data_IF_995930592838
#
_entry.id   IF_995930592838
#
_cell.length_a   1.000
_cell.length_b   1.000
_cell.length_c   1.000
_cell.angle_alpha   90.00
_cell.angle_beta   90.00
_cell.angle_gamma   90.00
#
_symmetry.space_group_name_H-M   'P 1'
#
loop_
_entity.id
_entity.type
_entity.pdbx_description
1 polymer ?
#
# COMPACT_ATOMS: atom_id res chain seq x y z
N UNK A 1 3.16 -13.18 2.52
CA UNK A 1 2.16 -13.69 1.67
C UNK A 1 1.83 -15.04 1.49
N UNK A 2 2.23 -16.06 2.03
CA UNK A 2 2.02 -17.38 1.92
C UNK A 2 0.55 -17.25 2.06
N UNK A 3 0.83 -17.25 3.16
CA UNK A 3 -0.64 -17.07 4.05
C UNK A 3 -1.79 -16.74 3.66
N UNK A 4 -1.56 -15.71 3.10
CA UNK A 4 -2.74 -15.20 2.18
C UNK A 4 -2.96 -15.65 0.87
N UNK A 5 -1.89 -16.32 0.22
CA UNK A 5 -2.29 -16.72 -1.15
C UNK A 5 -2.58 -18.05 -1.01
N UNK A 6 -2.89 -18.96 0.56
CA UNK A 6 -2.91 -20.27 0.41
C UNK A 6 -1.61 -21.51 -0.05
N UNK A 7 -0.54 -21.05 -0.23
CA UNK A 7 0.27 -21.81 -0.83
C UNK A 7 1.91 -21.19 -0.42
N UNK A 8 3.05 -21.90 -0.38
CA UNK A 8 4.36 -20.97 -0.80
C UNK A 8 4.55 -19.80 -1.77
N UNK A 9 4.73 -19.05 -1.25
CA UNK A 9 5.73 -17.48 -2.12
C UNK A 9 7.10 -17.20 -1.77
N UNK A 10 7.70 -17.90 -2.86
CA UNK A 10 9.10 -17.64 -2.65
C UNK A 10 8.82 -15.58 -3.16
N UNK A 11 10.10 -14.82 -2.48
CA UNK A 11 9.95 -13.71 -3.04
C UNK A 11 11.64 -13.14 -2.75
N UNK A 12 12.21 -11.73 -3.37
CA UNK A 12 13.41 -11.14 -3.47
C UNK A 12 12.84 -10.28 -2.62
N UNK A 13 13.60 -9.82 -1.45
CA UNK A 13 13.24 -8.77 -0.67
C UNK A 13 14.37 -8.06 -0.40
N UNK A 14 14.72 -6.50 -1.27
CA UNK A 14 15.93 -5.61 -0.89
C UNK A 14 15.61 -4.68 -0.50
N UNK A 15 15.36 -4.43 0.65
CA UNK A 15 15.70 -3.15 1.03
C UNK A 15 16.78 -1.96 0.69
N UNK A 16 16.36 -0.56 0.80
CA UNK A 16 17.49 0.33 0.63
C UNK A 16 17.25 1.30 1.79
N UNK A 17 18.48 1.71 2.51
CA UNK A 17 18.37 3.20 2.91
C UNK A 17 18.68 3.85 2.22
N UNK A 18 17.83 4.82 2.11
CA UNK A 18 18.32 6.10 1.37
C UNK A 18 17.95 7.20 1.87
N UNK A 19 19.16 8.28 1.39
CA UNK A 19 19.12 9.36 2.29
C UNK A 19 17.66 10.60 2.65
N UNK A 20 16.36 10.02 2.58
CA UNK A 20 15.10 10.64 3.23
C UNK A 20 14.76 10.48 4.99
N UNK A 21 14.10 11.68 5.32
CA UNK A 21 13.83 11.26 6.70
C UNK A 21 12.74 10.59 7.12
N UNK A 22 11.99 10.64 5.97
CA UNK A 22 10.61 10.02 6.33
C UNK A 22 10.05 8.91 5.16
N UNK A 23 9.33 8.10 5.16
CA UNK A 23 8.42 7.33 3.84
C UNK A 23 9.12 6.03 3.63
N UNK A 24 8.41 5.38 3.45
CA UNK A 24 8.50 4.19 2.11
C UNK A 24 8.36 3.88 1.54
N UNK A 25 8.66 3.74 0.51
CA UNK A 25 8.69 3.61 -1.52
C UNK A 25 8.49 2.01 -1.20
N UNK A 26 7.39 1.29 -2.19
CA UNK A 26 7.85 0.13 -2.22
C UNK A 26 6.99 -0.27 -3.73
N UNK A 27 8.03 -0.67 -4.62
CA UNK A 27 7.35 -1.42 -6.09
C UNK A 27 7.79 -2.96 -6.21
N UNK A 28 6.63 -3.52 -6.03
CA UNK A 28 6.69 -4.97 -6.44
C UNK A 28 6.54 -5.20 -8.04
N UNK A 29 7.12 -6.61 -8.19
CA UNK A 29 6.78 -7.35 -9.93
C UNK A 29 6.20 -8.77 -8.95
N UNK A 30 5.23 -8.67 -10.47
CA UNK A 30 4.91 -10.49 -10.03
C UNK A 30 4.18 -10.47 -11.64
N UNK A 31 4.93 -12.20 -11.98
CA UNK A 31 4.29 -12.28 -13.23
C UNK A 31 3.26 -12.72 -13.60
N UNK A 32 2.34 -12.06 -14.10
CA UNK A 32 0.75 -12.24 -14.98
C UNK A 32 0.61 -14.04 -15.16
N UNK A 33 -0.08 -14.72 -14.78
CA UNK A 33 -0.46 -15.84 -15.12
C UNK A 33 -1.55 -16.19 -15.96
N UNK A 34 -2.00 -15.16 -16.09
CA UNK A 34 -3.00 -14.76 -17.89
C UNK A 34 -2.84 -13.83 -17.79
N UNK A 35 -3.20 -13.20 -19.47
CA UNK A 35 -3.57 -12.04 -19.55
C UNK A 35 -4.67 -11.47 -18.78
N UNK A 36 -5.14 -10.18 -18.30
CA UNK A 36 -5.54 -9.35 -17.66
C UNK A 36 -5.48 -7.68 -18.03
N UNK A 37 -7.20 -7.05 -17.99
CA UNK A 37 -7.15 -5.32 -18.31
C UNK A 37 -6.88 -4.66 -17.23
N UNK A 38 -6.46 -3.41 -17.61
CA UNK A 38 -6.41 -2.98 -15.93
C UNK A 38 -7.44 -2.66 -15.35
N UNK A 39 -9.07 -2.49 -15.74
CA UNK A 39 -10.07 -3.16 -15.09
C UNK A 39 -10.39 -4.03 -14.40
N UNK A 40 -10.23 -5.14 -14.59
CA UNK A 40 -10.13 -6.14 -14.16
C UNK A 40 -8.94 -6.27 -12.59
N UNK A 41 -7.82 -5.76 -12.85
CA UNK A 41 -7.33 -5.40 -11.57
C UNK A 41 -7.82 -4.41 -10.85
N UNK A 42 -8.77 -3.49 -11.63
CA UNK A 42 -8.66 -2.48 -10.32
C UNK A 42 -9.86 -2.40 -9.99
N UNK A 43 -10.59 -3.18 -10.54
CA UNK A 43 -11.89 -4.35 -9.56
C UNK A 43 -11.50 -4.89 -8.35
N UNK A 44 -10.33 -5.48 -8.35
CA UNK A 44 -9.69 -6.40 -7.41
C UNK A 44 -9.38 -5.47 -6.00
N UNK A 45 -8.62 -4.78 -6.46
CA UNK A 45 -8.17 -3.77 -5.73
C UNK A 45 -9.72 -3.07 -5.13
N UNK A 46 -10.53 -2.79 -5.48
CA UNK A 46 -11.72 -1.58 -4.95
C UNK A 46 -12.47 -2.45 -4.06
N UNK A 47 -12.40 -3.87 -4.68
CA UNK A 47 -13.14 -4.68 -3.76
C UNK A 47 -12.58 -5.25 -2.31
N UNK A 48 -10.96 -5.00 -2.87
CA UNK A 48 -10.18 -5.10 -0.58
C UNK A 48 -10.45 -4.31 -0.39
N UNK A 49 -10.25 -2.79 -0.69
CA UNK A 49 -9.92 -1.49 -0.45
C UNK A 49 -11.06 -0.09 -0.34
N UNK A 50 -11.86 -0.79 -1.07
CA UNK A 50 -12.58 0.59 -1.01
C UNK A 50 -13.53 1.03 0.72
N UNK A 51 -13.52 -0.08 1.33
CA UNK A 51 -13.60 0.02 2.86
C UNK A 51 -13.06 0.46 3.83
N UNK A 52 -11.70 0.32 3.44
CA UNK A 52 -10.77 0.39 3.90
C UNK A 52 -10.36 2.30 4.51
N UNK A 53 -10.34 2.45 5.80
CA UNK A 53 -10.39 3.87 6.10
C UNK A 53 -9.09 4.37 5.54
N UNK A 54 -7.63 3.62 5.70
CA UNK A 54 -6.20 4.27 5.58
C UNK A 54 -5.73 3.79 4.22
N UNK A 55 -6.47 3.00 3.30
CA UNK A 55 -6.01 3.07 1.70
C UNK A 55 -6.64 3.25 0.92
N UNK A 56 -5.85 3.97 0.08
CA UNK A 56 -6.36 5.16 -1.27
C UNK A 56 -5.72 4.68 -2.36
N UNK A 57 -6.62 4.01 -3.03
CA UNK A 57 -6.34 3.64 -4.41
C UNK A 57 -6.27 4.63 -5.40
N UNK A 58 -4.83 5.20 -5.87
CA UNK A 58 -5.21 6.15 -6.85
C UNK A 58 -5.26 6.29 -8.54
N UNK A 59 -5.47 7.32 -8.81
CA UNK A 59 -5.80 7.10 -9.78
C UNK A 59 -5.00 6.64 -10.85
N UNK A 60 -5.40 5.94 -11.97
CA UNK A 60 -4.66 5.62 -13.15
C UNK A 60 -3.20 6.28 -13.87
N UNK A 61 -2.47 5.59 -13.91
CA UNK A 61 -0.80 6.52 -14.16
C UNK A 61 -0.20 7.11 -13.05
N UNK A 62 -1.10 7.37 -12.03
CA UNK A 62 -0.64 7.87 -10.90
C UNK A 62 0.31 7.18 -9.69
N UNK A 63 1.61 7.47 -9.77
CA UNK A 63 2.39 7.28 -9.00
C UNK A 63 2.76 7.02 -7.39
N UNK A 64 2.17 6.60 -6.67
CA UNK A 64 2.21 7.14 -5.21
C UNK A 64 3.66 7.70 -4.79
N UNK A 65 3.33 8.50 -3.65
CA UNK A 65 4.42 9.28 -3.15
C UNK A 65 4.14 9.44 -2.01
N UNK A 66 5.93 9.68 -1.35
CA UNK A 66 6.10 9.77 0.18
C UNK A 66 5.67 10.84 0.51
N UNK A 67 5.67 12.10 0.50
CA UNK A 67 5.49 13.00 0.71
C UNK A 67 3.87 13.44 0.84
N UNK A 68 3.30 12.74 0.13
CA UNK A 68 1.56 12.80 0.20
C UNK A 68 0.80 11.74 1.21
N UNK A 69 1.63 11.02 1.98
CA UNK A 69 1.56 10.28 3.04
C UNK A 69 2.38 10.56 4.64
N UNK A 70 3.37 11.43 4.33
CA UNK A 70 3.97 12.23 5.49
C UNK A 70 3.15 12.81 6.60
N UNK A 71 3.45 12.15 7.95
CA UNK A 71 2.73 12.44 9.10
C UNK A 71 1.15 11.68 9.27
N UNK A 72 1.18 11.15 7.59
CA UNK A 72 -0.40 10.38 8.18
C UNK A 72 -0.17 8.81 8.23
N UNK A 73 -1.40 8.18 8.67
CA UNK A 73 -1.55 6.51 8.94
C UNK A 73 -2.44 6.10 7.22
N UNK A 74 -1.59 7.00 6.45
CA UNK A 74 -2.65 6.66 5.31
C UNK A 74 -1.70 6.06 4.28
N UNK A 75 -2.04 4.80 4.02
CA UNK A 75 -1.20 4.21 2.62
C UNK A 75 -1.64 4.43 1.18
N UNK A 76 -1.12 4.99 0.13
CA UNK A 76 -1.39 5.47 -0.87
C UNK A 76 -0.54 4.23 -1.89
N UNK A 77 -1.40 3.59 -2.63
CA UNK A 77 -1.45 2.32 -3.52
C UNK A 77 -1.67 2.42 -5.05
N UNK A 78 -0.99 1.90 -6.04
CA UNK A 78 -1.15 1.97 -7.53
C UNK A 78 -0.50 0.99 -8.23
N UNK A 79 -1.26 0.29 -8.88
CA UNK A 79 -0.58 -1.07 -10.31
C UNK A 79 -0.20 -0.38 -11.66
N UNK A 80 0.32 -0.85 -12.13
CA UNK A 80 0.62 -0.69 -13.89
C UNK A 80 0.81 -2.59 -14.42
N UNK A 81 0.15 -2.73 -15.62
CA UNK A 81 0.32 -3.82 -16.25
C UNK A 81 1.56 -3.71 -17.22
N UNK A 82 2.15 -4.09 -17.60
CA UNK A 82 3.33 -3.96 -18.50
C UNK A 82 3.60 -5.38 -19.47
N UNK A 83 2.65 -4.99 -20.32
CA UNK A 83 2.66 -5.65 -21.56
C UNK A 83 3.85 -6.53 -22.34
N UNK A 84 4.66 -5.90 -21.97
CA UNK A 84 5.79 -6.59 -22.79
C UNK A 84 6.58 -7.18 -21.88
N UNK A 85 6.67 -7.56 -20.43
CA UNK A 85 7.11 -8.48 -19.89
C UNK A 85 6.17 -8.90 -19.14
N UNK A 86 5.17 -9.21 -19.34
CA UNK A 86 3.61 -9.72 -18.79
C UNK A 86 3.91 -9.73 -17.73
N UNK A 87 3.92 -8.89 -16.58
CA UNK A 87 3.83 -8.34 -15.40
C UNK A 87 3.24 -7.51 -14.64
N UNK A 88 2.58 -7.35 -13.76
CA UNK A 88 1.86 -6.05 -12.79
C UNK A 88 3.02 -5.54 -12.18
N UNK A 89 3.25 -4.62 -11.75
CA UNK A 89 4.15 -3.49 -10.97
C UNK A 89 3.06 -3.07 -10.38
N UNK A 90 2.91 -3.49 -8.83
CA UNK A 90 2.67 -3.14 -7.51
C UNK A 90 3.14 -1.81 -6.63
N UNK A 91 2.34 -0.44 -6.64
CA UNK A 91 3.49 0.64 -6.14
C UNK A 91 2.54 0.74 -4.60
N UNK A 92 3.19 1.23 -3.54
CA UNK A 92 2.60 1.95 -2.17
C UNK A 92 4.16 2.65 -1.93
N UNK A 93 3.27 3.78 -1.53
CA UNK A 93 4.09 4.88 0.03
C UNK A 93 3.21 4.54 0.98
N UNK A 94 3.96 4.82 2.06
CA UNK A 94 3.57 4.69 3.67
C UNK A 94 4.68 5.67 4.10
N UNK A 95 4.04 6.37 5.30
CA UNK A 95 4.63 7.06 6.09
C UNK A 95 5.55 5.74 7.21
N UNK A 96 6.68 6.29 7.37
CA UNK A 96 7.65 5.13 7.94
C UNK A 96 7.39 5.33 9.67
N UNK A 97 7.15 6.25 10.09
CA UNK A 97 7.16 6.62 11.26
C UNK A 97 5.48 6.37 11.90
N UNK A 98 4.57 6.53 11.11
CA UNK A 98 3.19 6.45 11.54
C UNK A 98 2.47 5.45 10.73
N UNK A 99 1.86 4.94 9.83
CA UNK A 99 1.48 4.01 9.25
C UNK A 99 2.67 2.89 9.34
N UNK A 100 3.91 2.73 9.04
CA UNK A 100 5.20 2.08 9.15
C UNK A 100 5.16 1.50 10.59
N UNK A 101 4.63 2.59 11.83
CA UNK A 101 5.69 1.96 12.81
C UNK A 101 4.14 2.50 13.95
N UNK A 102 4.24 3.22 14.60
CA UNK A 102 3.47 3.59 15.75
C UNK A 102 1.99 4.07 15.31
N UNK A 103 1.60 4.27 14.19
CA UNK A 103 0.06 4.63 13.71
C UNK A 103 -0.73 2.98 13.66
N UNK A 104 0.66 2.42 12.92
CA UNK A 104 -0.09 0.80 12.42
C UNK A 104 -0.55 0.15 14.47
N UNK A 105 0.64 0.24 14.95
CA UNK A 105 0.44 0.00 16.55
C UNK A 105 -0.81 0.93 17.02
N UNK A 106 -1.60 2.13 17.45
CA UNK A 106 -2.49 2.52 17.44
C UNK A 106 -3.80 1.91 16.70
N UNK A 107 -3.49 1.60 15.27
CA UNK A 107 -4.51 0.71 14.72
C UNK A 107 -4.69 -0.80 14.70
N UNK A 108 -3.67 -1.36 15.51
CA UNK A 108 -4.36 -2.62 15.90
C UNK A 108 -5.11 -2.58 17.17
N UNK A 109 -4.51 -1.24 18.32
CA UNK A 109 -4.75 -1.46 19.46
C UNK A 109 -6.28 -0.66 19.57
N UNK A 110 -6.95 -0.06 18.66
CA UNK A 110 -8.40 0.14 18.40
C UNK A 110 -9.01 -1.29 18.18
N UNK A 111 -8.26 -1.72 17.34
CA UNK A 111 -9.19 -2.97 16.71
C UNK A 111 -9.36 -4.04 18.01
N UNK A 112 -7.91 -4.00 18.67
CA UNK A 112 -8.27 -5.20 19.74
C UNK A 112 -9.05 -4.96 20.57
N UNK A 113 -9.70 -3.33 20.98
CA UNK A 113 -9.74 -3.35 22.50
C UNK A 113 -11.55 -2.94 21.80
N UNK A 114 -11.79 -2.76 20.51
CA UNK A 114 -13.27 -2.17 20.45
C UNK A 114 -13.36 -1.09 20.11
N UNK A 115 -12.58 0.00 20.14
CA UNK A 115 -12.68 1.05 19.46
C UNK A 115 -12.49 1.20 17.84
N UNK A 116 -13.01 2.75 17.46
CA UNK A 116 -13.39 2.72 16.42
C UNK A 116 -11.86 2.68 15.54
N UNK A 117 -11.35 1.87 14.56
CA UNK A 117 -10.01 1.52 14.01
C UNK A 117 -8.71 2.93 13.48
N UNK A 118 -10.40 3.74 13.15
CA UNK A 118 -10.00 5.45 12.82
C UNK A 118 -9.26 6.15 14.25
N UNK A 119 -9.68 5.83 14.90
CA UNK A 119 -9.92 6.77 16.55
C UNK A 119 -8.08 7.20 16.62
N UNK A 120 -7.70 8.44 16.85
CA UNK A 120 -6.79 9.45 16.83
C UNK A 120 -6.11 9.14 15.54
N UNK A 121 -6.18 8.77 14.60
CA UNK A 121 -5.78 8.22 13.42
C UNK A 121 -5.89 9.31 12.04
N UNK A 122 -6.70 10.19 12.51
CA UNK A 122 -6.87 10.85 10.95
C UNK A 122 -6.12 12.48 10.64
N UNK A 123 -5.00 12.19 10.86
CA UNK A 123 -4.31 13.24 10.83
C UNK A 123 -4.21 13.52 9.54
N UNK A 124 -4.14 14.75 9.14
CA UNK A 124 -4.19 15.11 7.41
C UNK A 124 -2.55 15.02 7.13
N UNK A 125 -1.76 14.60 6.21
CA UNK A 125 -0.64 14.23 5.71
C UNK A 125 -0.31 15.99 5.66
N UNK A 126 1.08 15.96 6.10
CA UNK A 126 1.89 17.33 6.21
C UNK A 126 2.75 17.24 4.84
N UNK A 127 2.12 17.44 3.99
CA UNK A 127 1.88 18.15 2.60
C UNK A 127 2.05 19.57 2.54
N UNK A 128 2.96 20.61 1.93
CA UNK A 128 2.49 21.66 1.86
C UNK A 128 2.82 21.84 0.26
#
# INVERSE_FOLDING_TARGET
LGYACGQEVVINFTPHLVPMYRGILVTAYASLTKDVTYEEVKAAYDACYENEAFVRVLDKDVCPQTKWVEGSNYVDVNFKIDPRTHRIIMMGAIDNLVKGAAGQAVQNMNLMFGFKETEGLLQVPMYP
#
